data_IF_861393008763
#
_entry.id   IF_861393008763
#
_cell.length_a   1.000
_cell.length_b   1.000
_cell.length_c   1.000
_cell.angle_alpha   90.00
_cell.angle_beta   90.00
_cell.angle_gamma   90.00
#
_symmetry.space_group_name_H-M   'P 1'
#
loop_
_entity.id
_entity.type
_entity.pdbx_description
1 polymer ?
#
# COMPACT_ATOMS: atom_id res chain seq x y z
N UNK A 1 62.38 -11.51 9.26
CA UNK A 1 61.14 -12.40 9.85
C UNK A 1 60.31 -11.97 11.22
N UNK A 2 60.87 -11.12 11.82
CA UNK A 2 60.36 -10.07 12.96
C UNK A 2 59.46 -9.12 12.93
N UNK A 3 60.02 -8.31 11.42
CA UNK A 3 59.25 -7.53 10.92
C UNK A 3 58.03 -7.81 10.45
N UNK A 4 58.03 -8.59 10.10
CA UNK A 4 56.32 -9.31 9.62
C UNK A 4 55.78 -9.31 10.52
N UNK A 5 55.55 -10.00 11.73
CA UNK A 5 55.03 -9.74 12.62
C UNK A 5 54.39 -8.99 13.32
N UNK A 6 55.26 -7.65 13.40
CA UNK A 6 55.02 -6.64 14.17
C UNK A 6 53.78 -5.80 13.05
N UNK A 7 54.01 -6.12 11.88
CA UNK A 7 52.83 -5.75 10.83
C UNK A 7 51.89 -5.96 10.42
N UNK A 8 51.78 -7.63 11.19
CA UNK A 8 51.03 -8.50 11.23
C UNK A 8 50.30 -8.03 12.48
N UNK A 9 50.51 -7.54 13.89
CA UNK A 9 49.72 -7.33 15.19
C UNK A 9 49.48 -6.26 14.98
N UNK A 10 49.79 -5.68 14.24
CA UNK A 10 49.56 -3.96 13.56
C UNK A 10 48.38 -3.70 13.15
N UNK A 11 48.14 -4.66 11.92
CA UNK A 11 46.97 -5.12 11.34
C UNK A 11 45.83 -5.80 12.50
N UNK A 12 45.85 -6.82 12.98
CA UNK A 12 44.79 -7.25 13.82
C UNK A 12 44.55 -6.30 15.30
N UNK A 13 45.40 -5.29 15.39
CA UNK A 13 44.71 -4.61 16.14
C UNK A 13 43.77 -3.25 15.79
N UNK A 14 44.06 -3.13 14.18
CA UNK A 14 43.15 -2.24 13.70
C UNK A 14 41.80 -2.66 13.12
N UNK A 15 42.02 -3.98 13.19
CA UNK A 15 40.98 -5.03 13.04
C UNK A 15 39.52 -5.12 14.25
N UNK A 16 40.17 -5.35 15.40
CA UNK A 16 39.92 -5.09 16.55
C UNK A 16 39.11 -3.83 17.03
N UNK A 17 39.51 -2.39 16.33
CA UNK A 17 39.09 -1.18 16.41
C UNK A 17 37.29 -1.06 15.78
N UNK A 18 37.40 -1.46 14.96
CA UNK A 18 35.80 -1.65 14.12
C UNK A 18 34.97 -2.14 14.79
N UNK A 19 35.50 -2.94 16.31
CA UNK A 19 34.20 -4.01 16.75
C UNK A 19 33.28 -3.37 17.54
N UNK A 20 33.39 -2.07 17.84
CA UNK A 20 33.06 -1.49 19.06
C UNK A 20 32.09 -0.28 19.01
N UNK A 21 31.88 -0.49 17.89
CA UNK A 21 31.08 1.24 17.41
C UNK A 21 29.95 0.60 16.90
N UNK A 22 29.16 -0.20 17.37
CA UNK A 22 27.89 -0.75 16.74
C UNK A 22 26.58 -0.59 17.59
N UNK A 23 27.13 -0.11 18.76
CA UNK A 23 25.21 -0.71 19.49
C UNK A 23 25.45 0.15 20.62
N UNK A 24 25.23 1.51 20.30
CA UNK A 24 24.34 2.34 20.83
C UNK A 24 23.95 3.41 20.68
N UNK A 25 23.25 2.99 20.09
CA UNK A 25 22.10 3.93 19.52
C UNK A 25 20.92 3.52 19.39
N UNK A 26 20.75 3.31 19.85
CA UNK A 26 19.55 3.19 20.58
C UNK A 26 19.00 4.43 21.02
N UNK A 27 19.56 5.72 20.37
CA UNK A 27 18.43 6.67 21.11
C UNK A 27 17.93 6.94 20.07
N UNK A 28 17.08 6.43 19.51
CA UNK A 28 16.31 5.62 19.42
C UNK A 28 15.68 6.97 19.48
N UNK A 29 16.09 8.50 19.39
CA UNK A 29 14.79 9.23 19.46
C UNK A 29 14.35 8.95 17.46
N UNK A 30 13.96 7.79 17.67
CA UNK A 30 13.22 7.35 16.44
C UNK A 30 12.09 8.55 16.93
N UNK A 31 11.62 9.36 16.73
CA UNK A 31 10.81 10.12 16.50
C UNK A 31 9.86 9.27 15.79
N UNK A 32 9.33 8.41 16.70
CA UNK A 32 8.00 7.73 15.85
C UNK A 32 7.25 8.75 14.50
N UNK A 33 7.85 9.09 13.63
CA UNK A 33 6.93 9.60 13.01
C UNK A 33 5.80 8.79 13.09
N UNK A 34 4.76 9.80 13.64
CA UNK A 34 3.70 9.45 13.90
C UNK A 34 2.83 9.24 12.29
N UNK A 35 2.87 8.24 11.40
CA UNK A 35 2.11 7.82 10.27
C UNK A 35 1.12 8.13 10.63
N UNK A 36 0.96 8.91 9.71
CA UNK A 36 -0.99 9.02 9.84
C UNK A 36 -1.28 7.98 9.05
N UNK A 37 -2.66 6.86 9.54
CA UNK A 37 -3.24 5.88 9.15
C UNK A 37 -4.10 6.86 7.76
N UNK A 38 -3.87 5.68 6.80
CA UNK A 38 -4.40 5.98 5.50
C UNK A 38 -6.23 5.17 5.48
N UNK A 39 -7.17 6.22 5.05
CA UNK A 39 -8.09 6.25 5.59
C UNK A 39 -8.45 6.54 3.84
N UNK A 40 -9.72 5.63 3.78
CA UNK A 40 -10.50 6.43 2.01
C UNK A 40 -12.36 6.34 2.47
N UNK A 41 -12.52 7.08 1.85
CA UNK A 41 -14.48 7.09 1.65
C UNK A 41 -15.31 6.00 1.71
N UNK A 42 -14.67 4.74 1.31
CA UNK A 42 -14.92 3.56 0.65
C UNK A 42 -14.52 2.97 0.29
N UNK A 43 -14.24 1.71 1.38
CA UNK A 43 -13.16 0.96 1.83
C UNK A 43 -13.59 -0.65 1.00
N UNK A 44 -14.95 -0.15 0.49
CA UNK A 44 -15.81 -1.97 -0.46
C UNK A 44 -17.17 -0.72 -1.34
N UNK A 45 -16.51 -1.17 -2.58
CA UNK A 45 -17.31 -0.38 -4.13
C UNK A 45 -17.79 -1.51 -4.62
N UNK A 46 -18.50 -1.31 -5.74
CA UNK A 46 -19.73 -2.33 -5.92
C UNK A 46 -19.64 -1.53 -7.59
N UNK A 47 -19.18 -2.30 -8.62
CA UNK A 47 -19.29 -1.47 -9.81
C UNK A 47 -20.14 -3.11 -10.76
N UNK A 48 -20.73 -1.89 -11.68
CA UNK A 48 -21.43 -3.15 -13.05
C UNK A 48 -20.34 -2.74 -13.95
N UNK A 49 -21.12 -3.45 -14.97
CA UNK A 49 -20.43 -3.59 -16.33
C UNK A 49 -20.47 -2.38 -16.56
N UNK A 50 -18.82 -1.95 -17.31
CA UNK A 50 -18.81 -0.21 -18.12
C UNK A 50 -19.12 0.74 -16.69
N UNK A 51 -19.00 0.58 -15.95
CA UNK A 51 -19.00 1.75 -14.79
C UNK A 51 -17.72 1.85 -13.81
N UNK A 52 -17.54 2.66 -13.58
CA UNK A 52 -16.20 3.69 -12.26
C UNK A 52 -17.13 4.16 -11.49
N UNK A 53 -16.46 3.90 -10.43
CA UNK A 53 -16.34 4.27 -9.28
C UNK A 53 -15.63 5.51 -8.60
N UNK A 54 -15.51 6.38 -7.87
CA UNK A 54 -15.02 7.74 -7.11
C UNK A 54 -14.36 7.28 -6.16
N UNK A 55 -13.16 7.23 -5.71
CA UNK A 55 -12.52 6.93 -4.10
C UNK A 55 -12.16 8.13 -3.88
N UNK A 56 -12.53 8.84 -2.49
CA UNK A 56 -11.68 9.84 -1.81
C UNK A 56 -10.60 9.04 -0.84
N UNK A 57 -9.11 9.89 -1.09
CA UNK A 57 -8.64 9.66 0.37
C UNK A 57 -8.90 10.68 1.33
N UNK A 58 -8.89 9.87 2.40
CA UNK A 58 -10.04 11.20 3.40
C UNK A 58 -8.86 11.83 4.66
N UNK A 59 -7.99 10.69 4.99
CA UNK A 59 -6.72 10.98 5.67
C UNK A 59 -5.49 10.25 5.13
N UNK A 60 -4.50 10.75 5.17
CA UNK A 60 -3.07 10.09 4.64
C UNK A 60 -1.87 10.91 4.01
N UNK A 61 -0.91 10.51 3.90
CA UNK A 61 0.35 11.12 4.14
C UNK A 61 0.93 12.26 2.72
N UNK A 62 -0.50 12.21 1.89
CA UNK A 62 0.22 12.59 0.26
C UNK A 62 1.23 11.38 -0.58
N UNK A 63 1.16 11.55 -1.86
CA UNK A 63 1.94 11.12 -2.88
C UNK A 63 1.41 9.46 -3.25
N UNK A 64 0.07 9.69 -3.37
CA UNK A 64 -0.68 7.97 -3.50
C UNK A 64 -0.58 7.60 -4.49
N UNK A 65 -0.41 5.84 -4.71
CA UNK A 65 -0.61 5.47 -5.16
C UNK A 65 -1.24 3.99 -5.43
N UNK A 66 -1.82 3.75 -6.27
CA UNK A 66 -2.79 2.40 -6.91
C UNK A 66 -2.16 1.27 -7.48
N UNK A 67 -2.94 0.37 -6.96
CA UNK A 67 -2.38 -0.97 -7.71
C UNK A 67 -3.90 -2.31 -7.52
N UNK A 68 -4.07 -2.15 -8.91
CA UNK A 68 -5.46 -3.18 -8.74
C UNK A 68 -4.54 -4.85 -8.80
N UNK A 69 -5.25 -5.75 -8.07
CA UNK A 69 -4.79 -6.99 -7.89
C UNK A 69 -4.77 -8.50 -9.31
N UNK A 70 -6.10 -7.20 -9.38
CA UNK A 70 -6.95 -8.32 -11.17
C UNK A 70 -7.45 -6.89 -11.58
N UNK A 71 -6.72 -6.51 -12.70
CA UNK A 71 -7.04 -6.03 -14.03
C UNK A 71 -8.25 -5.89 -14.89
N UNK A 72 -8.24 -7.28 -14.96
CA UNK A 72 -9.39 -8.25 -15.43
C UNK A 72 -10.77 -7.57 -14.96
N UNK A 73 -10.71 -8.02 -13.83
CA UNK A 73 -11.68 -7.23 -12.63
C UNK A 73 -12.15 -6.09 -12.57
N UNK A 74 -10.83 -5.03 -12.32
CA UNK A 74 -11.13 -3.44 -12.52
C UNK A 74 -9.92 -3.13 -12.16
N UNK A 75 -9.96 -2.28 -12.59
CA UNK A 75 -8.55 -1.08 -13.14
C UNK A 75 -8.65 0.11 -12.03
N UNK A 76 -7.80 0.90 -11.19
CA UNK A 76 -7.50 1.87 -10.79
C UNK A 76 -6.54 2.64 -11.15
N UNK A 77 -6.64 3.87 -10.79
CA UNK A 77 -6.11 5.06 -11.49
C UNK A 77 -6.18 6.14 -10.14
N UNK A 78 -5.56 7.32 -9.84
CA UNK A 78 -5.25 7.84 -9.02
C UNK A 78 -4.78 9.37 -9.77
N UNK A 79 -5.28 10.30 -9.09
CA UNK A 79 -5.00 11.55 -9.14
C UNK A 79 -4.99 12.47 -7.87
N UNK A 80 -4.50 13.00 -7.54
CA UNK A 80 -4.37 13.17 -5.95
C UNK A 80 -4.74 12.63 -5.05
N UNK A 81 -5.93 13.23 -4.65
CA UNK A 81 -6.19 11.93 -3.54
C UNK A 81 -7.70 11.45 -3.92
N UNK A 82 -8.02 12.35 -5.62
CA UNK A 82 -8.92 11.29 -6.09
C UNK A 82 -8.64 10.03 -6.53
N UNK A 83 -9.10 8.77 -6.42
CA UNK A 83 -8.71 7.02 -6.64
C UNK A 83 -10.47 6.58 -7.29
N UNK A 84 -10.15 6.76 -8.66
CA UNK A 84 -11.06 6.17 -9.67
C UNK A 84 -10.92 4.87 -10.07
N UNK A 85 -11.67 3.81 -10.13
CA UNK A 85 -11.60 2.56 -10.21
C UNK A 85 -12.62 2.13 -11.19
N UNK A 86 -12.46 1.37 -12.42
CA UNK A 86 -12.69 1.05 -13.57
C UNK A 86 -13.32 -0.27 -13.96
N UNK A 87 -14.35 -0.76 -13.88
CA UNK A 87 -15.06 -1.81 -14.17
C UNK A 87 -14.20 -2.68 -15.14
N UNK A 88 -13.59 -4.01 -15.21
CA UNK A 88 -12.88 -4.64 -16.56
C UNK A 88 -13.75 -5.80 -16.98
N UNK A 89 -13.30 -6.53 -17.87
CA UNK A 89 -14.12 -7.21 -18.48
C UNK A 89 -15.12 -8.62 -18.21
N UNK A 90 -14.51 -9.08 -16.89
CA UNK A 90 -14.47 -9.86 -15.94
C UNK A 90 -15.13 -9.71 -14.48
N UNK A 91 -16.52 -10.60 -14.69
CA UNK A 91 -16.77 -10.08 -13.22
C UNK A 91 -16.09 -10.90 -12.46
N UNK A 92 -16.11 -10.67 -10.63
CA UNK A 92 -15.93 -11.25 -9.72
C UNK A 92 -15.50 -10.49 -8.79
N UNK A 93 -14.45 -10.46 -7.80
CA UNK A 93 -13.73 -9.61 -6.89
C UNK A 93 -12.42 -9.61 -6.81
N UNK A 94 -11.98 -8.05 -6.22
CA UNK A 94 -10.59 -7.90 -6.37
C UNK A 94 -10.23 -6.76 -5.25
N UNK A 95 -8.91 -6.53 -4.96
CA UNK A 95 -9.01 -5.64 -4.16
C UNK A 95 -7.54 -4.73 -4.98
N UNK A 96 -7.90 -3.17 -4.39
CA UNK A 96 -7.12 -2.03 -4.99
C UNK A 96 -6.12 -1.78 -4.00
N UNK A 97 -5.42 -1.66 -4.08
CA UNK A 97 -4.27 -1.41 -2.81
C UNK A 97 -4.12 0.04 -2.83
N UNK A 98 -3.82 0.76 -1.98
CA UNK A 98 -3.84 2.18 -2.14
C UNK A 98 -2.48 2.51 -1.31
N UNK A 99 -1.69 3.42 -1.75
CA UNK A 99 -0.22 3.31 -0.71
C UNK A 99 0.02 4.69 -0.82
N UNK A 100 0.10 5.40 0.11
CA UNK A 100 0.78 6.63 0.38
C UNK A 100 2.48 6.82 0.51
N UNK A 101 2.95 8.07 0.28
CA UNK A 101 4.16 8.14 -0.39
C UNK A 101 5.55 7.74 1.34
N UNK A 102 4.49 7.12 2.36
CA UNK A 102 5.39 7.19 3.39
C UNK A 102 4.98 5.41 3.28
N UNK A 103 4.38 4.76 2.52
CA UNK A 103 4.25 3.26 2.87
C UNK A 103 3.05 2.93 3.24
N UNK A 104 2.30 3.46 4.28
CA UNK A 104 0.82 3.09 4.62
C UNK A 104 0.14 2.61 3.39
N UNK A 105 -0.37 1.46 3.75
CA UNK A 105 -1.41 0.99 3.18
C UNK A 105 -3.04 1.00 3.32
N UNK A 106 -3.63 1.13 2.30
CA UNK A 106 -5.26 0.80 2.28
C UNK A 106 -5.92 -0.03 1.71
N UNK A 107 -6.52 -1.10 1.75
CA UNK A 107 -7.48 -1.91 0.44
C UNK A 107 -8.61 -1.55 0.76
N UNK A 108 -8.99 -1.09 -0.91
CA UNK A 108 -10.38 -1.30 -1.33
C UNK A 108 -10.62 -2.39 -1.66
N UNK A 109 -11.61 -3.12 -1.07
CA UNK A 109 -12.53 -4.03 -1.54
C UNK A 109 -13.23 -4.15 -3.17
N UNK A 110 -13.41 -4.51 -4.35
CA UNK A 110 -13.89 -3.78 -5.16
C UNK A 110 -14.90 -5.35 -5.50
N UNK A 111 -16.20 -5.13 -5.70
CA UNK A 111 -16.44 -6.21 -6.46
C UNK A 111 -17.55 -6.18 -7.42
N UNK A 112 -16.80 -6.26 -8.79
CA UNK A 112 -17.84 -5.80 -9.69
C UNK A 112 -18.90 -7.68 -10.49
N UNK A 113 -20.16 -6.89 -10.62
CA UNK A 113 -21.15 -7.94 -10.46
C UNK A 113 -22.18 -7.02 -12.04
N UNK A 114 -22.62 -8.27 -12.64
CA UNK A 114 -23.14 -8.14 -13.58
C UNK A 114 -24.86 -7.58 -13.46
N UNK A 115 -24.69 -8.04 -12.52
CA UNK A 115 -26.36 -7.96 -12.05
C UNK A 115 -26.82 -6.16 -11.65
N UNK A 116 -27.44 -5.65 -12.56
CA UNK A 116 -28.16 -4.40 -12.67
C UNK A 116 -29.31 -4.26 -11.49
N UNK A 117 -28.82 -3.25 -10.62
CA UNK A 117 -29.95 -2.99 -9.55
C UNK A 117 -31.18 -3.07 -9.85
N UNK A 118 -31.52 -3.61 -11.51
CA UNK A 118 -32.92 -3.64 -11.60
C UNK A 118 -33.64 -4.79 -10.78
N UNK A 119 -32.36 -5.87 -10.83
CA UNK A 119 -33.05 -6.85 -10.06
C UNK A 119 -33.94 -6.76 -8.62
N UNK A 120 -33.13 -5.73 -7.97
CA UNK A 120 -33.87 -5.27 -6.16
C UNK A 120 -35.14 -5.36 -6.66
N UNK A 121 -35.52 -4.20 -7.45
CA UNK A 121 -36.94 -4.04 -7.82
C UNK A 121 -38.09 -4.69 -8.00
N UNK A 122 -37.84 -5.80 -8.89
CA UNK A 122 -38.51 -6.92 -8.83
C UNK A 122 -38.71 -8.02 -7.86
N UNK A 123 -37.67 -7.56 -6.76
CA UNK A 123 -38.27 -8.46 -5.68
C UNK A 123 -39.30 -7.80 -5.10
N UNK A 124 -39.34 -6.17 -5.12
CA UNK A 124 -40.49 -5.26 -4.35
C UNK A 124 -41.73 -6.00 -4.92
N UNK A 125 -41.95 -6.45 -6.50
CA UNK A 125 -42.61 -6.31 -6.92
C UNK A 125 -43.12 -7.75 -6.73
N UNK A 126 -42.25 -8.66 -6.43
CA UNK A 126 -42.83 -9.47 -6.36
C UNK A 126 -43.55 -10.58 -5.07
N UNK A 127 -43.90 -9.73 -4.32
CA UNK A 127 -44.94 -9.38 -2.67
C UNK A 127 -46.07 -9.88 -3.51
#
# INVERSE_FOLDING_TARGET
MKRIYTYMCLLLLSVLSFAVTGCDDDDDDDVAKDLIELIVNKPVIRIGQNEEAKVNVVVGNGNYTVRSFNTAIATATVSGELITVKSGSQNGATTVEVMDGEGVVANISVNRSEERRVGKECLRLCR
#
